data_IF_815097760265
#
_entry.id   IF_815097760265
#
_cell.length_a   1.000
_cell.length_b   1.000
_cell.length_c   1.000
_cell.angle_alpha   90.00
_cell.angle_beta   90.00
_cell.angle_gamma   90.00
#
_symmetry.space_group_name_H-M   'P 1'
#
loop_
_entity.id
_entity.type
_entity.pdbx_description
1 polymer ?
#
# COMPACT_ATOMS: atom_id res chain seq x y z
N UNK A 1 3.08 0.62 9.24
CA UNK A 1 3.50 1.03 8.52
C UNK A 1 2.90 0.96 7.03
N UNK A 2 2.50 2.45 6.46
CA UNK A 2 1.34 2.51 5.43
C UNK A 2 1.87 2.35 3.96
N UNK A 3 1.72 0.97 3.03
CA UNK A 3 2.57 0.89 1.73
C UNK A 3 2.53 2.32 0.93
N UNK A 4 1.76 2.77 0.80
CA UNK A 4 1.37 4.11 0.18
C UNK A 4 3.07 4.85 0.22
N UNK A 5 2.96 5.00 1.49
CA UNK A 5 4.09 6.11 2.19
C UNK A 5 5.44 5.75 2.26
N UNK A 6 5.62 3.84 2.63
CA UNK A 6 6.40 3.41 1.84
C UNK A 6 7.41 4.01 0.45
N UNK A 7 6.49 3.75 -0.27
CA UNK A 7 6.40 4.28 -2.04
C UNK A 7 7.10 5.56 -2.19
N UNK A 8 6.22 6.67 -1.50
CA UNK A 8 6.67 7.51 -1.85
C UNK A 8 8.14 8.13 -1.36
N UNK A 9 8.35 7.62 -0.03
CA UNK A 9 9.69 7.40 0.38
C UNK A 9 10.50 7.09 -0.72
N UNK A 10 10.61 5.68 -1.30
CA UNK A 10 11.51 5.00 -2.41
C UNK A 10 12.01 6.31 -3.26
N UNK A 11 10.27 6.51 -4.10
CA UNK A 11 10.41 7.82 -5.09
C UNK A 11 11.07 9.37 -4.75
N UNK A 12 11.35 9.82 -3.43
CA UNK A 12 11.99 10.84 -2.98
C UNK A 12 13.53 10.55 -2.82
N UNK A 13 13.71 9.21 -2.45
CA UNK A 13 15.46 8.80 -2.04
C UNK A 13 16.11 8.79 -3.82
N UNK A 14 15.10 8.30 -4.28
CA UNK A 14 14.95 7.89 -6.17
C UNK A 14 15.59 9.47 -7.12
N UNK A 15 14.67 10.09 -6.74
CA UNK A 15 14.76 11.65 -7.15
C UNK A 15 15.52 12.57 -6.79
N UNK A 16 15.88 12.68 -5.02
CA UNK A 16 17.09 13.10 -4.57
C UNK A 16 18.22 12.78 -5.09
N UNK A 17 18.14 11.65 -5.32
CA UNK A 17 19.55 10.87 -5.94
C UNK A 17 20.26 11.29 -7.32
N UNK A 18 18.98 11.35 -8.74
CA UNK A 18 19.09 12.15 -9.56
C UNK A 18 19.46 13.43 -9.87
N UNK A 19 18.76 13.90 -9.09
CA UNK A 19 19.31 15.63 -8.49
C UNK A 19 20.65 15.50 -8.17
N UNK A 20 21.03 15.28 -7.11
CA UNK A 20 22.38 14.53 -7.32
C UNK A 20 23.33 14.78 -7.81
N UNK A 21 22.80 13.29 -8.80
CA UNK A 21 23.60 13.21 -10.14
C UNK A 21 23.77 14.31 -11.59
N UNK A 22 22.82 15.01 -11.31
CA UNK A 22 23.07 16.23 -12.10
C UNK A 22 23.54 17.76 -11.68
N UNK A 23 23.73 18.03 -10.33
CA UNK A 23 24.13 18.81 -9.35
C UNK A 23 25.54 18.33 -9.70
N UNK A 24 25.92 16.58 -9.54
CA UNK A 24 27.74 16.95 -9.74
C UNK A 24 28.15 16.86 -11.30
N UNK A 25 27.29 17.18 -12.46
CA UNK A 25 27.83 17.80 -13.61
C UNK A 25 28.81 19.15 -13.83
N UNK A 26 27.89 19.67 -13.22
CA UNK A 26 28.29 20.87 -13.02
C UNK A 26 28.60 22.00 -11.62
N UNK A 27 28.69 21.51 -10.54
CA UNK A 27 28.21 21.79 -9.27
C UNK A 27 28.72 23.11 -9.08
N UNK A 28 29.30 23.99 -9.67
CA UNK A 28 29.70 25.28 -9.86
C UNK A 28 28.17 26.51 -10.18
N UNK A 29 27.54 25.74 -10.99
CA UNK A 29 26.07 25.97 -11.55
C UNK A 29 24.88 26.08 -10.82
N UNK A 30 25.21 25.46 -9.68
CA UNK A 30 23.73 25.10 -8.41
C UNK A 30 24.92 25.99 -7.59
N UNK A 31 26.45 26.10 -7.47
CA UNK A 31 26.67 26.75 -6.35
C UNK A 31 26.84 25.92 -5.08
N UNK A 32 26.93 24.24 -5.11
CA UNK A 32 27.11 23.43 -4.38
C UNK A 32 29.03 23.41 -4.44
N UNK A 33 29.47 22.78 -3.35
CA UNK A 33 31.03 22.32 -3.11
C UNK A 33 30.97 20.70 -3.09
N UNK A 34 32.38 20.78 -3.54
CA UNK A 34 32.20 18.63 -3.87
C UNK A 34 32.22 18.56 -2.73
N UNK A 35 32.64 18.78 -1.68
CA UNK A 35 32.29 18.09 -0.23
C UNK A 35 30.94 18.06 -0.35
N UNK A 36 30.23 19.19 -0.05
CA UNK A 36 28.90 19.30 0.05
C UNK A 36 28.07 18.03 -0.76
N UNK A 37 28.12 18.07 -2.15
CA UNK A 37 27.99 16.93 -2.77
C UNK A 37 28.39 15.36 -2.66
N UNK A 38 29.14 15.52 -2.46
CA UNK A 38 29.64 13.73 -1.59
C UNK A 38 29.12 13.47 -0.23
N UNK A 39 28.66 14.53 0.31
CA UNK A 39 27.77 14.43 2.31
C UNK A 39 26.45 13.97 1.23
N UNK A 40 26.03 14.81 0.89
CA UNK A 40 24.66 14.33 -0.35
C UNK A 40 24.62 12.55 -0.87
N UNK A 41 25.41 12.63 -1.53
CA UNK A 41 25.70 11.60 -2.13
C UNK A 41 25.49 10.19 -1.30
N UNK A 42 26.25 10.65 -0.23
CA UNK A 42 26.80 9.16 0.97
C UNK A 42 25.41 9.11 1.68
N UNK A 43 24.03 10.33 2.27
CA UNK A 43 23.02 10.80 2.63
C UNK A 43 22.55 9.61 1.99
N UNK A 44 22.22 10.26 0.85
CA UNK A 44 21.05 9.53 -0.02
C UNK A 44 21.39 8.06 -0.35
N UNK A 45 22.86 7.68 -0.56
CA UNK A 45 23.04 5.79 -0.46
C UNK A 45 22.53 5.20 1.03
N UNK A 46 22.77 6.06 1.88
CA UNK A 46 22.63 5.30 3.34
C UNK A 46 20.59 5.10 3.44
N UNK A 47 20.25 6.27 2.65
CA UNK A 47 18.80 7.14 3.17
C UNK A 47 18.08 4.94 2.47
N UNK A 48 18.45 5.48 1.01
CA UNK A 48 18.31 3.84 0.22
C UNK A 48 18.37 2.66 0.49
N UNK A 49 19.26 2.74 1.70
CA UNK A 49 19.70 1.13 1.77
C UNK A 49 18.55 0.98 3.38
N UNK A 50 18.73 2.11 3.85
CA UNK A 50 17.39 1.89 5.07
C UNK A 50 16.40 1.34 4.83
N UNK A 51 15.48 2.68 3.67
CA UNK A 51 14.18 2.27 2.87
C UNK A 51 14.05 0.81 2.48
N UNK A 52 15.19 0.15 1.52
CA UNK A 52 15.02 -1.24 0.99
C UNK A 52 15.20 -2.26 2.06
N UNK A 53 15.91 -2.12 3.51
CA UNK A 53 15.55 -2.67 4.82
C UNK A 53 14.40 -2.63 4.79
N UNK A 54 13.90 -1.80 5.32
CA UNK A 54 12.19 -1.61 5.78
C UNK A 54 11.41 -2.24 4.93
N UNK A 55 11.64 -1.64 3.46
CA UNK A 55 10.75 -2.77 2.50
C UNK A 55 10.68 -4.23 2.29
N UNK A 56 12.09 -4.79 2.54
CA UNK A 56 12.26 -5.75 2.93
C UNK A 56 11.45 -6.75 3.79
N UNK A 57 11.69 -6.14 4.99
CA UNK A 57 11.04 -6.22 6.35
C UNK A 57 9.40 -6.44 6.47
N UNK A 58 8.99 -5.98 5.43
CA UNK A 58 7.27 -5.40 5.04
C UNK A 58 6.39 -6.43 4.56
N UNK A 59 7.85 -6.87 3.41
CA UNK A 59 7.35 -7.69 2.30
C UNK A 59 7.76 -9.34 2.82
N UNK A 60 8.51 -9.49 3.87
CA UNK A 60 8.54 -10.87 4.76
C UNK A 60 7.66 -11.10 5.53
N UNK A 61 6.90 -10.18 6.21
CA UNK A 61 5.85 -9.91 7.12
C UNK A 61 4.71 -10.15 6.08
N UNK A 62 4.36 -10.21 4.95
CA UNK A 62 3.07 -10.28 4.03
C UNK A 62 3.31 -12.01 3.35
N UNK A 63 4.59 -12.07 3.53
CA UNK A 63 4.62 -13.97 2.64
C UNK A 63 4.40 -14.82 4.35
N UNK A 64 4.89 -14.17 5.48
CA UNK A 64 4.33 -15.22 6.64
C UNK A 64 2.67 -15.19 6.61
N UNK A 65 2.02 -14.04 6.20
CA UNK A 65 0.44 -14.07 6.15
C UNK A 65 -0.24 -15.31 5.41
N UNK A 66 0.82 -15.18 4.16
CA UNK A 66 -0.18 -15.95 2.73
C UNK A 66 0.50 -17.63 2.91
N UNK A 67 1.24 -17.89 3.73
CA UNK A 67 1.63 -19.01 3.65
C UNK A 67 0.85 -20.08 4.85
N UNK A 68 -0.45 -19.66 5.67
CA UNK A 68 -1.78 -20.49 6.07
C UNK A 68 -2.18 -20.46 4.65
N UNK A 69 -2.43 -21.72 3.96
CA UNK A 69 -3.38 -22.01 3.41
C UNK A 69 -4.66 -22.23 3.13
N UNK A 70 -5.58 -21.09 3.21
CA UNK A 70 -7.14 -21.19 3.60
C UNK A 70 -7.69 -21.83 2.79
N UNK A 71 -7.27 -22.67 1.61
CA UNK A 71 -7.82 -23.74 1.02
C UNK A 71 -7.78 -24.88 1.67
N UNK A 72 -6.75 -25.37 2.52
CA UNK A 72 -6.31 -26.65 2.93
C UNK A 72 -7.45 -26.85 4.35
N UNK A 73 -7.31 -25.53 4.68
CA UNK A 73 -8.20 -25.13 5.88
C UNK A 73 -9.31 -24.94 5.73
N UNK A 74 -10.31 -24.66 4.92
CA UNK A 74 -11.89 -24.67 4.20
C UNK A 74 -12.15 -26.21 3.72
N UNK A 75 -11.38 -27.15 3.24
CA UNK A 75 -11.63 -28.02 2.71
C UNK A 75 -11.92 -29.92 4.58
N UNK A 76 -10.80 -29.07 5.45
CA UNK A 76 -10.79 -29.52 6.44
C UNK A 76 -11.66 -29.09 7.27
N UNK A 77 -12.55 -28.12 7.39
CA UNK A 77 -13.54 -27.33 8.16
C UNK A 77 -14.87 -27.94 7.00
N UNK A 78 -14.93 -28.50 5.84
CA UNK A 78 -16.04 -28.53 5.33
C UNK A 78 -16.11 -30.29 5.84
N UNK A 79 -15.13 -31.13 5.99
CA UNK A 79 -15.30 -32.00 6.25
C UNK A 79 -16.09 -32.49 7.57
N UNK A 80 -17.34 -32.66 7.06
CA UNK A 80 -18.61 -33.26 8.49
C UNK A 80 -18.39 -34.55 8.55
N UNK A 81 -17.40 -34.89 9.86
CA UNK A 81 -17.62 -36.53 10.43
C UNK A 81 -18.89 -37.30 11.13
N UNK A 82 -18.87 -37.92 9.81
CA UNK A 82 -19.99 -38.82 10.08
C UNK A 82 -19.79 -39.88 10.68
N UNK A 83 -20.66 -40.60 11.90
CA UNK A 83 -20.49 -42.14 12.43
C UNK A 83 -19.55 -42.11 13.31
N UNK A 84 -20.05 -41.77 14.60
CA UNK A 84 -20.54 -42.90 15.57
C UNK A 84 -21.18 -42.24 16.92
N UNK A 85 -22.07 -43.19 17.40
CA UNK A 85 -23.12 -42.40 18.54
C UNK A 85 -22.05 -42.44 20.08
N UNK A 86 -21.34 -42.26 20.45
CA UNK A 86 -21.03 -42.14 22.25
C UNK A 86 -20.35 -40.72 22.73
N UNK A 87 -20.62 -40.07 23.62
CA UNK A 87 -19.76 -39.16 24.67
C UNK A 87 -20.33 -37.84 24.25
N UNK A 88 -21.44 -37.85 24.37
CA UNK A 88 -22.56 -36.92 25.29
C UNK A 88 -21.27 -36.85 26.69
N UNK A 89 -20.51 -34.87 27.19
CA UNK A 89 -20.29 -34.97 28.39
C UNK A 89 -19.30 -34.05 28.20
N UNK A 90 -18.18 -33.86 27.22
CA UNK A 90 -16.99 -32.78 27.22
C UNK A 90 -17.28 -31.49 26.79
N UNK A 91 -18.21 -31.01 25.94
CA UNK A 91 -18.30 -29.86 25.04
C UNK A 91 -18.98 -28.52 25.48
N UNK A 92 -19.25 -28.41 26.79
CA UNK A 92 -19.79 -26.96 27.29
C UNK A 92 -19.13 -26.14 27.56
N UNK A 93 -17.78 -26.08 27.68
CA UNK A 93 -16.86 -25.08 27.53
C UNK A 93 -16.53 -24.63 26.23
N UNK A 94 -16.75 -25.41 25.07
CA UNK A 94 -15.73 -24.72 23.81
C UNK A 94 -16.33 -23.84 23.29
N UNK A 95 -17.91 -24.26 22.96
CA UNK A 95 -19.16 -23.55 22.09
C UNK A 95 -18.90 -22.01 22.87
N UNK A 96 -18.96 -21.52 23.89
CA UNK A 96 -18.69 -19.92 24.23
C UNK A 96 -17.66 -19.38 23.45
N UNK A 97 -16.27 -19.34 23.91
CA UNK A 97 -15.19 -18.76 23.31
C UNK A 97 -15.49 -18.13 21.59
N UNK A 98 -16.06 -19.44 21.40
CA UNK A 98 -15.82 -19.49 20.00
C UNK A 98 -17.33 -18.72 19.48
N UNK A 99 -18.66 -18.77 20.14
CA UNK A 99 -19.45 -17.63 19.81
C UNK A 99 -19.32 -16.08 20.39
N UNK A 100 -18.38 -16.00 21.14
CA UNK A 100 -17.37 -14.68 21.14
C UNK A 100 -16.07 -14.22 20.11
N UNK A 101 -15.68 -15.47 19.92
CA UNK A 101 -14.73 -15.00 18.68
C UNK A 101 -15.51 -14.54 17.31
N UNK A 102 -15.86 -15.42 17.45
CA UNK A 102 -17.41 -15.52 16.02
C UNK A 102 -17.95 -13.79 15.96
N UNK A 103 -18.85 -13.76 16.92
CA UNK A 103 -19.07 -12.09 16.90
C UNK A 103 -18.08 -11.30 17.13
N UNK A 104 -16.98 -10.74 17.63
CA UNK A 104 -15.98 -9.90 17.47
C UNK A 104 -15.24 -10.21 16.34
N UNK A 105 -15.46 -11.04 15.73
CA UNK A 105 -14.68 -11.19 14.07
C UNK A 105 -15.54 -10.96 12.92
N UNK A 106 -17.11 -11.11 13.59
CA UNK A 106 -17.99 -10.46 12.39
C UNK A 106 -17.68 -9.12 12.65
N UNK A 107 -17.61 -8.55 13.75
CA UNK A 107 -17.94 -6.61 14.17
C UNK A 107 -16.77 -6.04 13.07
N UNK A 108 -15.87 -6.86 13.31
CA UNK A 108 -14.61 -6.57 12.84
C UNK A 108 -14.65 -6.62 11.24
N UNK A 109 -14.43 -7.31 10.74
CA UNK A 109 -15.52 -7.79 9.17
C UNK A 109 -15.87 -6.74 8.59
N UNK A 110 -17.49 -6.40 9.32
CA UNK A 110 -18.29 -5.46 8.95
C UNK A 110 -17.98 -3.96 9.26
N UNK A 111 -16.50 -3.73 9.44
CA UNK A 111 -15.86 -2.36 10.08
C UNK A 111 -14.94 -2.20 8.91
N UNK A 112 -14.44 -3.47 8.52
CA UNK A 112 -13.29 -3.35 7.55
C UNK A 112 -14.43 -2.91 5.81
N UNK A 113 -15.74 -3.43 5.94
CA UNK A 113 -16.49 -3.31 4.54
C UNK A 113 -16.52 -1.84 4.56
N UNK A 114 -17.36 -1.01 5.91
CA UNK A 114 -17.59 0.84 5.69
C UNK A 114 -16.52 0.70 5.38
N UNK A 115 -15.65 0.80 5.75
CA UNK A 115 -14.35 1.19 5.63
C UNK A 115 -13.75 1.26 3.61
N UNK A 116 -14.30 0.08 3.52
CA UNK A 116 -13.76 -0.05 1.95
C UNK A 116 -14.94 0.70 1.21
N UNK A 117 -16.40 0.99 1.95
CA UNK A 117 -17.24 1.53 0.98
C UNK A 117 -16.86 3.15 0.90
N UNK A 118 -16.31 3.77 2.28
CA UNK A 118 -16.20 4.94 2.52
C UNK A 118 -14.96 5.13 1.25
N UNK A 119 -14.24 4.64 1.30
CA UNK A 119 -12.78 4.53 0.58
C UNK A 119 -13.28 4.86 -0.76
N UNK A 120 -13.79 3.97 -1.54
CA UNK A 120 -14.54 3.91 -2.28
C UNK A 120 -15.70 4.98 -2.99
N UNK A 121 -16.21 5.69 -1.95
CA UNK A 121 -16.83 6.78 -2.53
C UNK A 121 -15.86 7.51 -2.42
N UNK A 122 -14.69 8.24 -1.72
CA UNK A 122 -14.06 9.38 -1.80
C UNK A 122 -12.98 9.03 -3.13
N UNK A 123 -12.46 7.68 -3.61
CA UNK A 123 -12.10 7.36 -5.00
C UNK A 123 -13.14 7.78 -6.27
N UNK A 124 -14.38 7.37 -6.36
CA UNK A 124 -15.20 8.19 -7.12
C UNK A 124 -15.09 9.78 -7.32
N UNK A 125 -15.74 10.11 -5.75
CA UNK A 125 -15.27 12.10 -5.73
C UNK A 125 -13.98 12.77 -6.85
N UNK A 126 -12.67 11.61 -6.82
CA UNK A 126 -12.02 11.97 -6.65
C UNK A 126 -11.47 11.65 -8.53
N UNK A 127 -12.10 10.86 -8.87
CA UNK A 127 -12.40 10.42 -10.44
C UNK A 127 -12.96 11.22 -11.23
N UNK A 128 -13.77 11.83 -10.57
CA UNK A 128 -14.64 12.93 -11.10
C UNK A 128 -14.17 14.14 -11.13
N UNK A 129 -13.43 14.53 -10.36
CA UNK A 129 -12.62 15.80 -10.39
C UNK A 129 -11.55 15.79 -10.73
N UNK A 130 -11.16 14.29 -11.09
CA UNK A 130 -9.74 14.39 -12.60
C UNK A 130 -10.56 14.36 -13.97
N UNK A 131 -11.58 13.79 -13.81
CA UNK A 131 -12.44 13.64 -15.41
C UNK A 131 -12.62 15.71 -16.01
N UNK A 132 -13.13 15.83 -14.86
CA UNK A 132 -13.19 17.39 -14.85
C UNK A 132 -12.40 18.73 -15.57
N UNK A 133 -11.41 18.32 -14.46
CA UNK A 133 -9.93 18.93 -14.74
C UNK A 133 -9.60 18.48 -16.66
N UNK A 134 -9.75 17.10 -17.00
CA UNK A 134 -9.10 16.40 -17.81
C UNK A 134 -10.31 17.26 -19.20
N UNK A 135 -11.47 17.08 -19.47
CA UNK A 135 -12.08 18.14 -19.90
C UNK A 135 -11.85 19.83 -20.33
N UNK A 136 -11.47 20.24 -19.12
CA UNK A 136 -11.31 22.03 -18.74
C UNK A 136 -10.02 22.13 -19.72
N UNK A 137 -8.57 20.74 -19.77
CA UNK A 137 -7.44 20.41 -20.01
C UNK A 137 -7.76 20.33 -21.87
N UNK A 138 -8.56 19.79 -22.16
CA UNK A 138 -9.06 19.47 -23.80
C UNK A 138 -9.34 20.46 -24.00
N UNK A 139 -10.55 21.44 -23.49
CA UNK A 139 -11.31 22.50 -23.90
C UNK A 139 -9.94 23.49 -23.86
N UNK A 140 -9.59 23.78 -22.96
CA UNK A 140 -8.12 24.56 -23.16
C UNK A 140 -7.15 24.42 -24.37
N UNK A 141 -6.42 23.28 -24.77
CA UNK A 141 -5.36 22.83 -25.33
C UNK A 141 -6.19 23.19 -26.75
N UNK A 142 -7.16 22.51 -26.92
CA UNK A 142 -7.97 23.04 -28.89
C UNK A 142 -8.11 24.31 -28.73
N UNK A 143 -8.53 25.33 -28.04
CA UNK A 143 -8.57 26.09 -28.31
C UNK A 143 -6.82 27.24 -28.25
N UNK A 144 -5.91 26.87 -27.89
CA UNK A 144 -4.69 26.84 -28.33
C UNK A 144 -4.43 26.27 -29.62
N UNK A 145 -4.85 25.27 -29.51
CA UNK A 145 -4.66 24.90 -31.13
C UNK A 145 -5.46 25.66 -32.53
N UNK A 146 -6.39 26.12 -32.03
CA UNK A 146 -7.23 26.98 -33.02
C UNK A 146 -6.60 28.44 -33.21
N UNK A 147 -5.92 28.99 -32.20
CA UNK A 147 -5.14 29.97 -31.97
C UNK A 147 -3.89 29.83 -32.74
N UNK A 148 -3.17 28.76 -32.58
CA UNK A 148 -1.74 28.74 -33.61
C UNK A 148 -2.05 29.04 -34.82
N UNK A 149 -3.04 28.00 -35.83
CA UNK A 149 -3.60 28.01 -36.99
C UNK A 149 -4.16 29.31 -37.57
N UNK A 150 -4.56 30.31 -36.94
CA UNK A 150 -4.65 31.62 -37.47
C UNK A 150 -3.41 32.65 -37.43
#
# INVERSE_FOLDING_TARGET
MNLKLLGFLVFEVDETDKAINVAGRDPAWYGIDEVELEKRSRWTSTARAQVGSVKKTVEAGKEKSKGVSLSGMRQELMRVPNDRPYQKESNLYGDQDNDDFISSESDRQLLLMKQQDEELDELSESVQRIGGVGLTIHEELSGQLHVNDE
#
